data_IF_232955028035
#
_entry.id   IF_232955028035
#
_cell.length_a   1.000
_cell.length_b   1.000
_cell.length_c   1.000
_cell.angle_alpha   90.00
_cell.angle_beta   90.00
_cell.angle_gamma   90.00
#
_symmetry.space_group_name_H-M   'P 1'
#
loop_
_entity.id
_entity.type
_entity.pdbx_description
1 polymer ?
2 non-polymer ?
3 non-polymer ?
4 non-polymer ?
5 non-polymer ?
6 water ?
#
# COMPACT_ATOMS: atom_id res chain seq x y z
N UNK A 7 6.02 -15.19 27.67
CA UNK A 7 5.50 -14.45 26.46
C UNK A 7 5.17 -15.42 25.31
N UNK A 8 3.89 -15.82 25.20
CA UNK A 8 3.43 -16.70 24.11
C UNK A 8 2.55 -15.96 23.12
N UNK A 9 3.05 -15.78 21.91
CA UNK A 9 2.26 -15.15 20.86
C UNK A 9 1.08 -16.02 20.41
N UNK A 10 1.17 -17.33 20.60
CA UNK A 10 0.03 -18.23 20.31
C UNK A 10 -0.90 -18.40 21.53
N UNK A 11 -2.11 -17.86 21.41
CA UNK A 11 -3.11 -17.92 22.46
C UNK A 11 -4.07 -19.11 22.24
N UNK A 12 -4.16 -19.58 20.99
CA UNK A 12 -5.11 -20.65 20.57
C UNK A 12 -6.58 -20.22 20.56
N UNK A 13 -6.85 -18.97 20.93
CA UNK A 13 -8.20 -18.42 20.88
C UNK A 13 -8.79 -18.30 19.45
N UNK A 14 -7.92 -18.17 18.46
CA UNK A 14 -8.37 -18.12 17.06
C UNK A 14 -8.54 -19.48 16.39
N UNK A 15 -8.34 -20.57 17.15
CA UNK A 15 -8.29 -21.92 16.55
C UNK A 15 -9.60 -22.37 15.96
N UNK A 16 -10.70 -21.74 16.38
CA UNK A 16 -12.05 -22.01 15.90
C UNK A 16 -12.52 -21.06 14.77
N UNK A 17 -11.65 -20.14 14.36
CA UNK A 17 -11.96 -19.26 13.20
C UNK A 17 -12.47 -17.87 13.52
N UNK A 18 -12.57 -17.52 14.80
CA UNK A 18 -12.98 -16.20 15.21
C UNK A 18 -11.80 -15.46 15.85
N UNK A 19 -11.86 -14.14 15.87
CA UNK A 19 -10.73 -13.34 16.31
C UNK A 19 -11.22 -11.99 16.81
N UNK A 20 -10.45 -11.32 17.68
CA UNK A 20 -10.85 -10.01 18.16
C UNK A 20 -10.41 -8.92 17.20
N UNK A 21 -11.23 -7.86 17.12
CA UNK A 21 -10.77 -6.63 16.47
C UNK A 21 -10.48 -5.59 17.58
N UNK A 22 -10.29 -4.32 17.22
CA UNK A 22 -10.14 -3.29 18.25
C UNK A 22 -11.53 -3.04 18.88
N UNK A 23 -11.57 -2.97 20.21
CA UNK A 23 -12.86 -2.97 20.92
C UNK A 23 -13.23 -4.41 21.27
N UNK A 24 -14.50 -4.64 21.62
CA UNK A 24 -14.92 -5.91 22.26
C UNK A 24 -15.33 -6.98 21.25
N UNK A 25 -15.66 -6.55 20.03
CA UNK A 25 -16.26 -7.45 19.05
C UNK A 25 -15.33 -8.55 18.57
N UNK A 26 -15.87 -9.76 18.40
CA UNK A 26 -15.14 -10.81 17.69
C UNK A 26 -15.79 -11.03 16.33
N UNK A 27 -14.97 -11.41 15.36
CA UNK A 27 -15.45 -11.65 14.04
C UNK A 27 -14.82 -12.91 13.49
N UNK A 28 -15.47 -13.53 12.50
CA UNK A 28 -14.80 -14.55 11.74
C UNK A 28 -13.62 -13.91 11.02
N UNK A 29 -12.60 -14.72 10.82
CA UNK A 29 -11.38 -14.28 10.17
C UNK A 29 -11.59 -13.93 8.70
N UNK A 30 -12.62 -14.50 8.07
CA UNK A 30 -12.95 -14.09 6.69
C UNK A 30 -13.92 -12.90 6.61
N UNK A 31 -14.28 -12.30 7.75
CA UNK A 31 -15.05 -11.05 7.75
C UNK A 31 -14.36 -9.98 6.91
N UNK A 32 -15.12 -9.19 6.11
CA UNK A 32 -14.49 -8.16 5.27
C UNK A 32 -13.56 -7.17 6.01
N UNK A 33 -13.86 -6.84 7.27
CA UNK A 33 -12.99 -5.97 8.09
C UNK A 33 -11.62 -6.62 8.33
N UNK A 34 -11.66 -7.88 8.75
CA UNK A 34 -10.43 -8.63 9.04
C UNK A 34 -9.66 -8.85 7.73
N UNK A 35 -10.35 -9.12 6.63
CA UNK A 35 -9.67 -9.20 5.33
C UNK A 35 -9.02 -7.86 4.95
N UNK A 36 -9.68 -6.76 5.26
CA UNK A 36 -9.17 -5.45 4.87
C UNK A 36 -7.83 -5.12 5.53
N UNK A 37 -7.76 -5.15 6.86
CA UNK A 37 -6.49 -4.87 7.48
C UNK A 37 -5.51 -6.03 7.34
N UNK A 38 -6.02 -7.24 7.09
CA UNK A 38 -5.16 -8.36 6.72
C UNK A 38 -4.39 -8.13 5.41
N UNK A 39 -5.06 -7.54 4.43
CA UNK A 39 -4.45 -7.28 3.11
C UNK A 39 -3.44 -6.15 3.24
N UNK A 40 -3.75 -5.17 4.11
CA UNK A 40 -2.84 -4.08 4.45
C UNK A 40 -1.56 -4.63 5.10
N UNK A 41 -1.69 -5.62 5.97
CA UNK A 41 -0.56 -6.29 6.63
C UNK A 41 0.31 -7.06 5.60
N UNK A 42 -0.33 -7.76 4.66
CA UNK A 42 0.39 -8.37 3.55
C UNK A 42 1.12 -7.33 2.68
N UNK A 43 0.45 -6.23 2.38
CA UNK A 43 1.15 -5.18 1.65
C UNK A 43 2.36 -4.69 2.46
N UNK A 44 2.15 -4.48 3.75
CA UNK A 44 3.18 -3.95 4.64
C UNK A 44 4.41 -4.88 4.61
N UNK A 45 4.14 -6.17 4.67
CA UNK A 45 5.21 -7.18 4.58
C UNK A 45 5.95 -7.18 3.25
N UNK A 46 5.19 -7.07 2.15
CA UNK A 46 5.78 -6.90 0.83
C UNK A 46 6.67 -5.63 0.72
N UNK A 47 6.24 -4.52 1.32
CA UNK A 47 7.04 -3.30 1.30
C UNK A 47 8.38 -3.55 2.02
N UNK A 48 8.31 -4.23 3.16
CA UNK A 48 9.50 -4.67 3.89
C UNK A 48 10.40 -5.48 3.00
N UNK A 49 9.81 -6.44 2.28
CA UNK A 49 10.58 -7.26 1.34
C UNK A 49 11.17 -6.39 0.20
N UNK A 50 10.37 -5.46 -0.31
CA UNK A 50 10.85 -4.53 -1.35
C UNK A 50 12.06 -3.74 -0.81
N UNK A 51 11.97 -3.29 0.43
CA UNK A 51 13.02 -2.47 1.03
C UNK A 51 14.35 -3.23 1.16
N UNK A 52 14.25 -4.55 1.42
CA UNK A 52 15.44 -5.41 1.61
C UNK A 52 16.21 -5.61 0.30
N UNK A 53 15.62 -5.17 -0.82
CA UNK A 53 16.25 -5.29 -2.16
C UNK A 53 17.03 -4.05 -2.57
N UNK A 54 16.92 -3.00 -1.76
CA UNK A 54 17.65 -1.75 -2.00
C UNK A 54 19.15 -2.02 -2.15
N UNK A 55 19.77 -1.37 -3.13
CA UNK A 55 21.21 -1.50 -3.36
C UNK A 55 21.83 -0.11 -3.41
N UNK A 56 23.12 -0.02 -3.78
CA UNK A 56 23.82 1.28 -3.79
C UNK A 56 23.23 2.29 -4.79
N UNK A 57 22.62 1.81 -5.86
CA UNK A 57 22.01 2.70 -6.85
C UNK A 57 20.69 3.29 -6.34
N UNK A 58 20.02 2.57 -5.46
CA UNK A 58 18.63 2.89 -5.16
C UNK A 58 18.42 3.28 -3.69
N UNK A 59 19.54 3.51 -2.99
CA UNK A 59 19.54 3.91 -1.59
C UNK A 59 18.55 5.04 -1.24
N UNK A 60 18.42 6.03 -2.14
CA UNK A 60 17.52 7.17 -1.93
C UNK A 60 16.05 6.77 -1.67
N UNK A 61 15.68 5.53 -2.03
CA UNK A 61 14.31 5.07 -1.82
C UNK A 61 14.07 4.40 -0.47
N UNK A 62 15.14 4.14 0.26
CA UNK A 62 15.08 3.29 1.44
C UNK A 62 14.20 3.89 2.55
N UNK A 63 14.43 5.17 2.89
CA UNK A 63 13.74 5.75 4.03
C UNK A 63 12.22 5.92 3.89
N UNK A 64 11.76 6.37 2.72
CA UNK A 64 10.32 6.52 2.46
C UNK A 64 9.57 5.19 2.43
N UNK A 65 10.24 4.09 2.10
CA UNK A 65 9.57 2.77 2.14
C UNK A 65 9.34 2.39 3.61
N UNK A 66 10.30 2.75 4.47
CA UNK A 66 10.17 2.50 5.89
C UNK A 66 9.04 3.35 6.45
N UNK A 67 8.97 4.61 6.03
CA UNK A 67 7.91 5.55 6.42
C UNK A 67 6.51 5.05 6.02
N UNK A 68 6.42 4.49 4.80
CA UNK A 68 5.19 3.87 4.31
C UNK A 68 4.74 2.73 5.26
N UNK A 69 5.68 1.91 5.72
CA UNK A 69 5.36 0.85 6.65
C UNK A 69 4.74 1.36 7.96
N UNK A 70 5.25 2.47 8.45
CA UNK A 70 4.72 3.12 9.64
C UNK A 70 3.28 3.57 9.40
N UNK A 71 3.07 4.19 8.24
CA UNK A 71 1.78 4.69 7.82
C UNK A 71 0.78 3.57 7.59
N UNK A 72 1.23 2.40 7.11
CA UNK A 72 0.29 1.28 6.90
C UNK A 72 -0.26 0.73 8.20
N UNK A 73 0.57 0.78 9.26
CA UNK A 73 0.14 0.41 10.59
C UNK A 73 -0.95 1.38 11.07
N UNK A 74 -0.72 2.69 10.83
CA UNK A 74 -1.71 3.72 11.17
C UNK A 74 -3.04 3.46 10.45
N UNK A 75 -2.97 3.20 9.14
CA UNK A 75 -4.17 2.84 8.35
C UNK A 75 -4.90 1.59 8.86
N UNK A 76 -4.14 0.56 9.19
CA UNK A 76 -4.70 -0.70 9.61
C UNK A 76 -5.37 -0.59 10.96
N UNK A 77 -4.78 0.22 11.86
CA UNK A 77 -5.44 0.54 13.14
C UNK A 77 -6.88 0.96 12.93
N UNK A 78 -7.08 1.93 12.04
CA UNK A 78 -8.40 2.51 11.79
C UNK A 78 -9.35 1.53 11.14
N UNK A 79 -8.84 0.72 10.21
CA UNK A 79 -9.64 -0.31 9.54
C UNK A 79 -10.12 -1.33 10.56
N UNK A 80 -9.29 -1.59 11.56
CA UNK A 80 -9.63 -2.51 12.68
C UNK A 80 -10.60 -1.92 13.71
N UNK A 81 -10.87 -0.62 13.61
CA UNK A 81 -11.68 0.10 14.60
C UNK A 81 -13.09 0.38 14.06
N UNK A 82 -14.14 -0.18 14.71
CA UNK A 82 -15.51 0.14 14.32
C UNK A 82 -15.83 1.62 14.54
N UNK A 83 -16.66 2.19 13.68
CA UNK A 83 -16.95 3.62 13.76
C UNK A 83 -17.73 3.96 15.02
N UNK A 84 -18.53 3.01 15.51
CA UNK A 84 -19.34 3.22 16.71
C UNK A 84 -18.70 2.70 18.01
N UNK A 85 -17.38 2.50 17.99
CA UNK A 85 -16.68 2.10 19.21
C UNK A 85 -16.41 3.28 20.11
N UNK A 86 -17.06 3.27 21.27
CA UNK A 86 -16.99 4.38 22.22
C UNK A 86 -15.60 4.63 22.80
N UNK A 87 -14.80 3.57 22.92
CA UNK A 87 -13.50 3.64 23.61
C UNK A 87 -12.30 3.88 22.67
N UNK A 88 -12.49 3.72 21.37
CA UNK A 88 -11.38 3.82 20.44
C UNK A 88 -11.74 4.73 19.29
N UNK A 89 -10.78 5.55 18.85
CA UNK A 89 -11.02 6.53 17.80
C UNK A 89 -10.14 6.29 16.57
N UNK A 90 -10.53 6.93 15.47
CA UNK A 90 -9.70 6.98 14.27
C UNK A 90 -8.56 7.96 14.50
N UNK A 91 -7.34 7.51 14.21
CA UNK A 91 -6.15 8.34 14.38
C UNK A 91 -5.54 8.80 13.05
N UNK A 92 -5.96 8.17 11.94
CA UNK A 92 -5.33 8.48 10.65
C UNK A 92 -5.99 9.66 9.93
N UNK A 93 -5.17 10.65 9.63
CA UNK A 93 -5.56 11.81 8.84
C UNK A 93 -4.82 11.78 7.51
N UNK A 94 -5.56 11.85 6.41
CA UNK A 94 -4.97 11.61 5.10
C UNK A 94 -4.12 12.77 4.59
N UNK A 95 -4.48 13.99 4.98
CA UNK A 95 -3.92 15.18 4.31
C UNK A 95 -2.42 15.18 4.15
N UNK A 96 -1.66 15.12 5.25
CA UNK A 96 -0.20 15.27 5.09
C UNK A 96 0.52 14.07 4.47
N UNK A 97 0.18 12.83 4.90
CA UNK A 97 0.76 11.67 4.23
C UNK A 97 0.44 11.60 2.73
N UNK A 98 -0.76 12.05 2.34
CA UNK A 98 -1.18 11.98 0.93
C UNK A 98 -0.48 13.02 0.05
N UNK A 99 -0.33 14.26 0.56
CA UNK A 99 0.42 15.31 -0.12
C UNK A 99 1.89 14.91 -0.28
N UNK A 100 2.44 14.30 0.76
CA UNK A 100 3.78 13.74 0.75
C UNK A 100 3.97 12.72 -0.39
N UNK A 101 3.00 11.83 -0.57
CA UNK A 101 2.98 10.89 -1.72
C UNK A 101 2.89 11.62 -3.05
N UNK A 102 1.98 12.60 -3.14
CA UNK A 102 1.80 13.41 -4.34
C UNK A 102 3.06 14.13 -4.78
N UNK A 103 3.80 14.70 -3.82
CA UNK A 103 5.06 15.39 -4.11
C UNK A 103 6.08 14.42 -4.72
N UNK A 104 6.12 13.21 -4.19
CA UNK A 104 6.98 12.16 -4.72
C UNK A 104 6.57 11.66 -6.10
N UNK A 105 5.27 11.44 -6.29
CA UNK A 105 4.73 11.09 -7.60
C UNK A 105 5.10 12.15 -8.64
N UNK A 106 4.88 13.43 -8.27
CA UNK A 106 5.22 14.58 -9.13
C UNK A 106 6.70 14.60 -9.50
N UNK A 107 7.56 14.53 -8.48
CA UNK A 107 9.01 14.49 -8.68
C UNK A 107 9.46 13.35 -9.57
N UNK A 108 9.03 12.13 -9.23
CA UNK A 108 9.45 10.93 -9.95
C UNK A 108 8.90 10.93 -11.36
N UNK A 109 7.69 11.44 -11.52
CA UNK A 109 7.10 11.53 -12.85
C UNK A 109 7.93 12.49 -13.72
N UNK A 110 8.31 13.63 -13.16
CA UNK A 110 9.11 14.64 -13.86
C UNK A 110 10.47 14.09 -14.32
N UNK A 111 11.19 13.44 -13.41
CA UNK A 111 12.57 12.92 -13.74
C UNK A 111 12.71 11.76 -14.74
N UNK A 112 11.74 10.86 -14.80
CA UNK A 112 11.83 9.63 -15.62
C UNK A 112 11.36 9.95 -17.05
N UNK A 113 11.81 9.15 -18.04
CA UNK A 113 11.36 9.48 -19.40
C UNK A 113 9.84 9.33 -19.53
N UNK A 114 9.19 10.27 -20.24
CA UNK A 114 7.72 10.27 -20.39
C UNK A 114 7.24 9.18 -21.33
N UNK A 115 6.12 8.53 -20.97
CA UNK A 115 5.38 7.55 -21.81
C UNK A 115 4.00 8.26 -21.89
N UNK A 116 3.45 8.36 -23.21
CA UNK A 116 2.15 7.73 -23.58
C UNK A 116 1.55 6.42 -23.15
N UNK A 117 2.25 5.33 -23.40
CA UNK A 117 1.60 4.02 -23.43
C UNK A 117 1.80 3.30 -22.10
N UNK A 118 0.98 2.30 -21.82
CA UNK A 118 1.21 1.43 -20.66
C UNK A 118 2.62 0.83 -20.79
N UNK A 119 3.29 0.68 -19.65
CA UNK A 119 4.58 -0.03 -19.60
C UNK A 119 4.42 -1.45 -19.04
N UNK A 120 5.27 -2.36 -19.51
CA UNK A 120 5.42 -3.66 -18.86
C UNK A 120 5.85 -3.45 -17.42
N UNK A 121 5.13 -4.05 -16.46
CA UNK A 121 5.52 -3.89 -15.07
C UNK A 121 6.74 -4.75 -14.77
N UNK A 122 7.91 -4.17 -14.78
CA UNK A 122 9.15 -4.93 -14.65
C UNK A 122 10.36 -4.05 -14.83
N UNK A 123 11.51 -4.68 -15.07
CA UNK A 123 12.78 -3.98 -15.16
C UNK A 123 13.76 -4.56 -14.17
N UNK A 124 14.36 -3.70 -13.34
CA UNK A 124 15.21 -4.17 -12.24
C UNK A 124 14.38 -4.93 -11.19
N UNK A 125 15.07 -5.61 -10.28
CA UNK A 125 14.40 -6.40 -9.26
C UNK A 125 13.61 -5.49 -8.32
N UNK A 126 14.16 -4.31 -8.00
CA UNK A 126 13.48 -3.35 -7.16
C UNK A 126 12.29 -2.73 -7.87
N UNK A 127 12.47 -2.29 -9.12
CA UNK A 127 11.36 -1.75 -9.92
C UNK A 127 10.19 -2.72 -9.95
N UNK A 128 10.52 -3.98 -10.25
CA UNK A 128 9.53 -5.04 -10.35
C UNK A 128 8.85 -5.24 -9.00
N UNK A 129 9.64 -5.24 -7.92
CA UNK A 129 9.07 -5.40 -6.54
C UNK A 129 8.12 -4.26 -6.23
N UNK A 130 8.47 -3.05 -6.69
CA UNK A 130 7.62 -1.87 -6.54
C UNK A 130 6.29 -1.97 -7.34
N UNK A 131 6.34 -2.61 -8.51
CA UNK A 131 5.13 -2.91 -9.28
C UNK A 131 4.27 -3.98 -8.56
N UNK A 132 4.92 -4.96 -7.92
CA UNK A 132 4.19 -5.91 -7.10
C UNK A 132 3.51 -5.14 -5.94
N UNK A 133 4.26 -4.24 -5.29
CA UNK A 133 3.70 -3.43 -4.22
C UNK A 133 2.48 -2.68 -4.75
N UNK A 134 2.64 -2.09 -5.92
CA UNK A 134 1.54 -1.39 -6.60
C UNK A 134 0.25 -2.24 -6.66
N UNK A 135 0.41 -3.51 -7.02
CA UNK A 135 -0.74 -4.36 -7.31
C UNK A 135 -1.30 -4.99 -6.03
N UNK A 136 -0.44 -5.22 -5.04
CA UNK A 136 -0.90 -5.63 -3.70
C UNK A 136 -1.69 -4.47 -3.04
N UNK A 137 -1.20 -3.23 -3.17
CA UNK A 137 -1.92 -2.05 -2.66
C UNK A 137 -3.32 -1.97 -3.28
N UNK A 138 -3.39 -2.21 -4.58
CA UNK A 138 -4.67 -2.18 -5.27
C UNK A 138 -5.63 -3.32 -4.86
N UNK A 139 -5.07 -4.52 -4.64
CA UNK A 139 -5.84 -5.62 -4.03
C UNK A 139 -6.40 -5.25 -2.64
N UNK A 140 -5.53 -4.76 -1.78
CA UNK A 140 -5.92 -4.25 -0.48
C UNK A 140 -6.99 -3.17 -0.58
N UNK A 141 -6.79 -2.21 -1.49
CA UNK A 141 -7.80 -1.20 -1.79
C UNK A 141 -9.18 -1.79 -2.10
N UNK A 142 -9.22 -2.88 -2.87
CA UNK A 142 -10.52 -3.48 -3.24
C UNK A 142 -11.24 -3.99 -1.98
N UNK A 143 -10.45 -4.58 -1.08
CA UNK A 143 -10.94 -5.13 0.17
C UNK A 143 -11.40 -4.04 1.14
N UNK A 144 -10.68 -2.94 1.19
CA UNK A 144 -11.15 -1.76 1.91
C UNK A 144 -12.51 -1.26 1.34
N UNK A 145 -12.66 -1.30 0.02
CA UNK A 145 -13.91 -0.90 -0.60
C UNK A 145 -15.03 -1.88 -0.22
N UNK A 146 -14.77 -3.19 -0.34
CA UNK A 146 -15.70 -4.23 0.14
C UNK A 146 -16.20 -3.89 1.56
N UNK A 147 -15.25 -3.62 2.45
CA UNK A 147 -15.59 -3.25 3.82
C UNK A 147 -16.49 -2.00 3.87
N UNK A 148 -16.03 -0.91 3.24
CA UNK A 148 -16.79 0.36 3.16
C UNK A 148 -18.25 0.21 2.72
N UNK A 149 -18.52 -0.77 1.86
CA UNK A 149 -19.88 -1.01 1.36
C UNK A 149 -20.80 -1.68 2.39
N UNK A 150 -20.22 -2.14 3.49
CA UNK A 150 -20.99 -2.80 4.55
C UNK A 150 -20.94 -2.04 5.85
N UNK A 151 -19.85 -1.30 6.08
CA UNK A 151 -19.60 -0.66 7.37
C UNK A 151 -19.00 0.74 7.21
N UNK A 152 -19.24 1.61 8.19
CA UNK A 152 -18.59 2.92 8.22
C UNK A 152 -17.10 2.80 8.51
N UNK A 153 -16.27 3.27 7.57
CA UNK A 153 -14.80 3.32 7.71
C UNK A 153 -14.30 4.76 7.76
N UNK A 154 -13.03 4.91 8.14
CA UNK A 154 -12.33 6.18 7.95
C UNK A 154 -11.94 6.31 6.50
N UNK A 155 -12.65 7.18 5.78
CA UNK A 155 -12.49 7.33 4.34
C UNK A 155 -11.12 7.90 3.94
N UNK A 156 -10.47 8.54 4.89
CA UNK A 156 -9.05 9.00 4.78
C UNK A 156 -8.12 7.85 4.43
N UNK A 157 -8.39 6.67 5.00
CA UNK A 157 -7.61 5.47 4.70
C UNK A 157 -7.71 5.09 3.24
N UNK A 158 -8.93 5.16 2.69
CA UNK A 158 -9.17 4.87 1.28
C UNK A 158 -8.42 5.84 0.38
N UNK A 159 -8.50 7.13 0.71
CA UNK A 159 -7.84 8.20 -0.05
C UNK A 159 -6.34 7.88 -0.12
N UNK A 160 -5.75 7.57 1.04
CA UNK A 160 -4.31 7.35 1.11
C UNK A 160 -3.90 6.10 0.36
N UNK A 161 -4.63 5.01 0.57
CA UNK A 161 -4.32 3.75 -0.09
C UNK A 161 -4.52 3.86 -1.61
N UNK A 162 -5.55 4.59 -2.03
CA UNK A 162 -5.69 4.90 -3.44
C UNK A 162 -4.42 5.61 -4.00
N UNK A 163 -4.04 6.73 -3.40
CA UNK A 163 -2.85 7.46 -3.83
C UNK A 163 -1.60 6.60 -3.79
N UNK A 164 -1.55 5.65 -2.85
CA UNK A 164 -0.35 4.84 -2.60
C UNK A 164 0.03 3.97 -3.80
N UNK A 165 -0.97 3.43 -4.52
CA UNK A 165 -0.60 2.62 -5.70
C UNK A 165 -0.10 3.48 -6.84
N UNK A 166 -0.52 4.75 -6.91
CA UNK A 166 0.13 5.66 -7.86
C UNK A 166 1.57 5.94 -7.45
N UNK A 167 1.78 6.09 -6.14
CA UNK A 167 3.12 6.29 -5.62
C UNK A 167 4.02 5.10 -6.06
N UNK A 168 3.54 3.87 -5.86
CA UNK A 168 4.33 2.69 -6.23
C UNK A 168 4.63 2.60 -7.72
N UNK A 169 3.67 2.98 -8.57
CA UNK A 169 3.92 3.10 -10.00
C UNK A 169 5.04 4.09 -10.31
N UNK A 170 4.91 5.32 -9.80
CA UNK A 170 5.98 6.34 -9.94
C UNK A 170 7.34 5.91 -9.40
N UNK A 171 7.36 5.31 -8.21
CA UNK A 171 8.60 4.85 -7.58
C UNK A 171 9.24 3.73 -8.39
N UNK A 172 8.42 2.85 -8.97
CA UNK A 172 8.94 1.71 -9.73
C UNK A 172 9.64 2.21 -11.01
N UNK A 173 9.02 3.16 -11.72
CA UNK A 173 9.71 3.80 -12.85
C UNK A 173 10.99 4.49 -12.42
N UNK A 174 10.96 5.15 -11.26
CA UNK A 174 12.14 5.86 -10.73
C UNK A 174 13.26 4.87 -10.39
N UNK A 175 12.90 3.71 -9.85
CA UNK A 175 13.86 2.65 -9.55
C UNK A 175 14.61 2.20 -10.83
N UNK A 176 13.86 2.01 -11.93
CA UNK A 176 14.44 1.75 -13.25
C UNK A 176 15.40 2.85 -13.71
N UNK A 177 14.94 4.10 -13.59
CA UNK A 177 15.76 5.28 -13.88
C UNK A 177 17.08 5.27 -13.06
N UNK A 178 16.99 4.99 -11.77
CA UNK A 178 18.19 4.94 -10.90
C UNK A 178 19.27 3.91 -11.31
N UNK A 179 18.88 2.84 -12.00
CA UNK A 179 19.88 1.93 -12.55
C UNK A 179 19.97 2.02 -14.07
N UNK A 180 19.33 3.05 -14.65
CA UNK A 180 19.29 3.23 -16.11
C UNK A 180 18.83 1.98 -16.86
N UNK A 181 17.80 1.35 -16.31
CA UNK A 181 17.08 0.30 -16.99
C UNK A 181 15.88 0.92 -17.71
N UNK A 182 15.84 0.83 -19.06
CA UNK A 182 14.69 1.37 -19.81
C UNK A 182 13.41 0.57 -19.54
N UNK A 183 12.29 1.29 -19.51
CA UNK A 183 10.98 0.65 -19.47
C UNK A 183 10.67 0.09 -20.85
N UNK A 184 9.88 -0.97 -20.85
CA UNK A 184 9.37 -1.53 -22.09
C UNK A 184 7.88 -1.20 -22.21
N UNK A 185 7.45 -0.86 -23.41
CA UNK A 185 6.05 -0.55 -23.64
C UNK A 185 5.19 -1.76 -23.98
N UNK A 186 3.93 -1.72 -23.54
CA UNK A 186 2.93 -2.64 -24.01
C UNK A 186 2.73 -2.33 -25.49
N UNK A 187 3.05 -3.31 -26.34
CA UNK A 187 3.06 -3.16 -27.80
C UNK A 187 1.70 -2.80 -28.42
N UNK A 188 0.60 -3.21 -27.78
CA UNK A 188 -0.74 -2.84 -28.28
C UNK A 188 -1.40 -1.68 -27.52
N UNK A 189 -0.63 -0.92 -26.74
CA UNK A 189 -1.20 0.17 -25.98
C UNK A 189 -1.69 1.31 -26.91
N UNK A 190 -2.84 1.87 -26.54
CA UNK A 190 -3.28 3.17 -27.01
C UNK A 190 -2.53 4.23 -26.17
N UNK A 191 -2.55 5.49 -26.59
CA UNK A 191 -2.04 6.58 -25.75
C UNK A 191 -2.97 6.85 -24.55
N UNK A 192 -2.62 6.28 -23.41
CA UNK A 192 -3.51 6.23 -22.25
C UNK A 192 -3.14 7.25 -21.16
N UNK A 193 -1.89 7.70 -21.15
CA UNK A 193 -1.47 8.63 -20.11
C UNK A 193 -1.61 10.09 -20.57
#
# INVERSE_FOLDING_TARGET
GASAPMVKIYTKNGDKGQTRIIGKQILYKNDPRVAAYGEVDELNSWVGYTKSLINSHTQVLSNELEEIQQLLFDCGHDLATPADDERHSFKFKQEQPTVWLEEKIDNYTQVVPAVKKFILPGGTQLASALHVARTITRRAERQIVQLMREEQINQDVLIFINRLSDYFFAAARYANYLEQQPDMLYRNSKDVFR
#
